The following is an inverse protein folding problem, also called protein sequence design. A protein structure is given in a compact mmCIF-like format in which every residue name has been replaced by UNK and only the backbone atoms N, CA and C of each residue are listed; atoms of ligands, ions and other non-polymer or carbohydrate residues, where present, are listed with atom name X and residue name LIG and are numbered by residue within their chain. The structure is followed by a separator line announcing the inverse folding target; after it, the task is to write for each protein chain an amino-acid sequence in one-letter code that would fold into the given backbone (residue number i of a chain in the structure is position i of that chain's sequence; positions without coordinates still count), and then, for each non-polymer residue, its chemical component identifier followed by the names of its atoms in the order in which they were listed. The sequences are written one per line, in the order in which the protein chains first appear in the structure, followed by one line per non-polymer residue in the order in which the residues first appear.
data_IF_538252431338
#
_entry.id   IF_538252431338
#
_cell.length_a   1.000
_cell.length_b   1.000
_cell.length_c   1.000
_cell.angle_alpha   90.00
_cell.angle_beta   90.00
_cell.angle_gamma   90.00
#
_symmetry.space_group_name_H-M   'P 1'
#
loop_
_entity.id
_entity.type
_entity.pdbx_description
1 polymer ?
#
# COMPACT_ATOMS: atom_id res chain seq x y z
N UNK A 1 22.57 -30.86 29.45
CA UNK A 1 21.54 -29.76 29.85
C UNK A 1 21.05 -28.51 29.25
N UNK A 2 19.67 -28.73 28.84
CA UNK A 2 19.20 -27.27 27.49
C UNK A 2 19.63 -26.14 28.67
N UNK A 3 19.50 -25.13 27.93
CA UNK A 3 20.00 -23.83 28.58
C UNK A 3 18.94 -23.04 28.71
N UNK A 4 18.34 -22.92 30.05
CA UNK A 4 17.56 -21.80 30.16
C UNK A 4 17.66 -20.31 29.83
N UNK A 5 16.73 -20.47 29.42
CA UNK A 5 16.57 -19.06 28.91
C UNK A 5 16.13 -18.12 29.63
N UNK A 6 17.11 -17.12 29.91
CA UNK A 6 17.20 -15.75 30.94
C UNK A 6 15.66 -14.86 30.48
N UNK A 7 15.39 -14.82 31.52
CA UNK A 7 13.89 -13.95 31.46
C UNK A 7 14.00 -12.23 32.01
N UNK A 8 13.92 -11.72 31.16
CA UNK A 8 13.99 -10.03 31.55
C UNK A 8 12.98 -9.71 32.47
N UNK A 9 11.44 -9.98 32.06
CA UNK A 9 10.72 -10.00 32.75
C UNK A 9 9.26 -10.40 32.59
N UNK A 10 8.11 -10.12 33.30
CA UNK A 10 6.87 -10.84 33.01
C UNK A 10 6.41 -9.20 32.68
N UNK A 11 5.74 -9.51 31.54
CA UNK A 11 4.36 -8.13 30.87
C UNK A 11 3.29 -8.89 30.37
N UNK A 12 1.93 -8.04 30.30
CA UNK A 12 0.72 -8.21 29.66
C UNK A 12 0.86 -7.89 27.99
N UNK A 13 0.41 -8.50 27.46
CA UNK A 13 0.41 -8.12 25.91
C UNK A 13 -0.85 -7.44 25.88
N UNK A 14 -1.72 -7.11 24.67
CA UNK A 14 -3.02 -5.79 24.75
C UNK A 14 -4.29 -6.71 25.26
N UNK A 15 -4.33 -8.03 25.31
CA UNK A 15 -5.75 -8.88 25.51
C UNK A 15 -5.42 -9.01 26.88
N UNK A 16 -4.38 -9.11 27.87
CA UNK A 16 -3.97 -8.91 29.02
C UNK A 16 -3.29 -10.39 29.33
N UNK A 17 -3.08 -11.38 28.35
CA UNK A 17 -2.34 -12.21 28.78
C UNK A 17 -1.09 -11.94 29.10
N UNK A 18 -0.40 -12.90 29.81
CA UNK A 18 1.26 -13.01 30.66
C UNK A 18 1.90 -13.55 29.39
N UNK A 19 3.44 -12.69 29.54
CA UNK A 19 4.34 -13.58 28.71
C UNK A 19 5.73 -13.00 29.26
N UNK A 20 6.49 -14.51 29.39
CA UNK A 20 8.01 -14.20 29.48
C UNK A 20 8.72 -13.51 29.02
N UNK A 21 8.88 -12.27 28.72
CA UNK A 21 9.99 -11.84 27.94
C UNK A 21 11.38 -12.48 27.93
N UNK A 22 11.95 -12.38 26.98
CA UNK A 22 13.53 -12.36 26.93
C UNK A 22 14.52 -12.04 26.02
N UNK A 23 14.03 -11.03 25.04
CA UNK A 23 14.35 -10.06 24.06
C UNK A 23 13.70 -9.05 24.02
N UNK A 24 14.34 -7.70 24.01
CA UNK A 24 13.56 -6.26 23.56
C UNK A 24 14.66 -5.75 22.18
N UNK A 25 13.93 -5.40 21.44
CA UNK A 25 14.40 -4.64 20.46
C UNK A 25 14.09 -2.99 20.32
N UNK A 26 15.04 -2.65 20.24
CA UNK A 26 14.61 -0.86 20.18
C UNK A 26 14.29 -0.69 18.88
N UNK A 27 13.19 0.36 18.80
CA UNK A 27 12.40 1.03 17.67
C UNK A 27 12.86 2.43 17.86
N UNK A 28 12.72 3.33 17.07
CA UNK A 28 13.12 4.36 16.62
C UNK A 28 11.60 5.25 17.41
N UNK A 29 10.45 4.40 17.17
CA UNK A 29 9.24 4.87 17.91
C UNK A 29 9.16 5.26 19.54
N UNK A 30 9.98 4.98 20.42
CA UNK A 30 10.26 5.80 21.74
C UNK A 30 9.32 4.39 22.69
N UNK A 31 9.12 3.13 21.98
CA UNK A 31 8.77 1.85 22.39
C UNK A 31 9.99 0.50 22.05
N UNK A 32 10.49 -0.59 22.93
CA UNK A 32 10.80 -1.66 22.23
C UNK A 32 9.20 -2.91 21.69
N UNK A 33 9.94 -3.71 20.65
CA UNK A 33 9.52 -4.74 20.51
C UNK A 33 10.20 -5.89 21.55
N UNK A 34 9.09 -6.31 22.32
CA UNK A 34 9.21 -7.80 23.31
C UNK A 34 9.07 -9.15 22.06
N UNK A 35 10.01 -9.95 22.55
CA UNK A 35 9.69 -11.31 21.97
C UNK A 35 10.11 -12.28 23.57
N UNK A 36 9.23 -13.03 23.43
CA UNK A 36 9.08 -13.89 24.87
C UNK A 36 7.99 -15.26 24.30
N UNK A 37 7.88 -15.83 24.93
CA UNK A 37 6.95 -17.22 25.41
C UNK A 37 5.77 -16.61 26.26
N UNK A 38 4.39 -16.94 25.98
CA UNK A 38 3.49 -17.18 27.10
C UNK A 38 4.10 -17.38 28.50
N UNK A 39 3.57 -17.42 29.11
CA UNK A 39 3.73 -17.46 30.63
C UNK A 39 3.30 -18.37 31.39
N UNK A 40 4.50 -19.68 31.81
CA UNK A 40 4.34 -20.95 32.30
C UNK A 40 3.73 -21.74 30.54
N UNK A 41 4.04 -21.26 29.63
CA UNK A 41 4.51 -22.81 28.66
C UNK A 41 5.75 -23.30 29.07
N UNK A 42 5.53 -24.82 28.97
CA UNK A 42 7.17 -25.49 28.82
C UNK A 42 8.10 -24.95 27.87
N UNK A 43 9.38 -24.92 27.94
CA UNK A 43 10.32 -24.21 27.03
C UNK A 43 11.32 -25.66 26.33
N UNK A 44 11.44 -25.79 24.76
CA UNK A 44 12.17 -26.67 24.74
C UNK A 44 11.56 -27.75 23.59
N UNK A 45 11.47 -28.76 22.92
CA UNK A 45 10.81 -29.24 21.63
C UNK A 45 9.26 -29.14 21.94
N UNK A 46 8.85 -28.88 21.26
CA UNK A 46 6.87 -28.74 21.41
C UNK A 46 6.75 -27.22 21.35
N UNK A 47 7.62 -26.17 21.96
CA UNK A 47 7.43 -24.68 22.33
C UNK A 47 7.04 -23.67 20.89
N UNK A 48 7.96 -24.13 20.79
CA UNK A 48 8.69 -23.46 18.87
C UNK A 48 9.31 -21.73 19.81
N UNK A 49 9.86 -20.86 18.90
CA UNK A 49 10.67 -20.13 19.34
C UNK A 49 9.93 -18.94 19.59
N UNK A 50 10.39 -18.16 20.18
CA UNK A 50 10.27 -16.82 21.23
C UNK A 50 9.41 -15.95 20.22
N UNK A 51 8.52 -15.31 20.42
CA UNK A 51 7.34 -14.70 19.75
C UNK A 51 7.10 -13.07 19.82
N UNK A 52 6.77 -12.59 19.41
CA UNK A 52 6.65 -11.03 19.29
C UNK A 52 5.53 -10.94 20.53
N UNK A 53 5.33 -10.39 21.48
CA UNK A 53 4.30 -9.92 22.40
C UNK A 53 3.56 -8.64 21.68
N UNK A 54 2.67 -8.86 21.33
CA UNK A 54 1.61 -7.63 21.10
C UNK A 54 1.19 -6.72 22.18
N UNK A 55 2.43 -5.83 22.76
CA UNK A 55 2.49 -4.61 23.06
C UNK A 55 1.45 -3.81 23.08
N UNK A 56 0.46 -2.96 24.15
CA UNK A 56 0.06 -1.71 23.81
C UNK A 56 0.42 -0.61 22.61
N UNK A 57 1.68 -0.21 23.17
CA UNK A 57 2.63 0.63 22.00
C UNK A 57 2.72 0.11 20.66
N UNK A 58 2.93 -1.40 20.79
CA UNK A 58 3.00 -2.01 19.40
C UNK A 58 1.76 -1.95 18.55
N UNK A 59 0.35 -2.22 19.20
CA UNK A 59 -0.63 -2.27 18.62
C UNK A 59 -1.06 -0.77 18.31
N UNK A 60 -1.13 0.02 18.56
CA UNK A 60 -1.06 1.74 18.55
C UNK A 60 -0.63 1.87 17.46
N UNK A 61 0.82 1.96 17.34
CA UNK A 61 1.66 1.73 16.24
C UNK A 61 1.07 1.35 15.14
N UNK A 62 0.65 -0.08 15.27
CA UNK A 62 0.60 -0.24 14.00
C UNK A 62 -1.21 0.13 13.40
N UNK A 63 -2.17 0.70 14.43
CA UNK A 63 -3.14 1.18 14.02
C UNK A 63 -3.12 2.39 13.75
N UNK A 64 -2.00 3.51 13.59
CA UNK A 64 -1.97 4.61 13.65
C UNK A 64 -1.26 4.25 12.23
N UNK A 65 -0.29 3.20 11.85
CA UNK A 65 0.35 3.17 10.45
C UNK A 65 -1.11 2.61 9.51
N UNK A 66 -1.94 1.93 9.80
CA UNK A 66 -2.94 1.35 9.42
C UNK A 66 -3.60 2.87 8.91
N UNK A 67 -4.56 3.47 9.42
CA UNK A 67 -4.85 5.03 9.60
C UNK A 67 -4.40 5.66 8.50
N UNK A 68 -3.05 6.00 9.02
CA UNK A 68 -1.82 6.94 7.47
C UNK A 68 -1.40 6.20 6.50
N UNK A 69 -1.95 4.88 5.96
CA UNK A 69 -1.98 4.96 4.60
C UNK A 69 -0.94 4.02 4.58
N UNK A 70 0.02 3.71 5.53
CA UNK A 70 1.19 2.75 5.47
C UNK A 70 1.46 1.96 4.55
N UNK A 71 0.77 0.74 4.93
CA UNK A 71 0.40 -0.45 4.21
C UNK A 71 0.29 -0.16 2.56
N UNK A 72 0.42 0.76 1.97
CA UNK A 72 -0.75 1.46 0.94
C UNK A 72 0.41 2.16 0.14
N UNK A 73 1.14 3.22 1.18
CA UNK A 73 2.02 4.09 0.32
C UNK A 73 3.65 3.52 0.58
N UNK A 74 3.54 1.91 0.98
CA UNK A 74 5.09 1.39 0.81
C UNK A 74 5.89 2.09 2.16
N UNK A 75 5.06 3.24 2.79
CA UNK A 75 5.83 3.37 4.17
C UNK A 75 6.51 2.37 5.33
N UNK A 76 7.69 2.41 5.19
CA UNK A 76 8.34 1.37 6.19
C UNK A 76 7.73 1.60 7.78
N UNK A 77 7.37 0.49 8.12
CA UNK A 77 6.74 0.68 9.12
C UNK A 77 7.86 0.71 10.33
N UNK A 78 9.32 0.66 10.32
CA UNK A 78 10.22 0.89 11.00
C UNK A 78 10.33 -0.23 12.26
N UNK A 79 9.75 -1.62 12.24
CA UNK A 79 10.16 -2.40 13.30
C UNK A 79 11.20 -3.38 12.80
N UNK A 80 11.69 -3.78 14.14
CA UNK A 80 12.88 -4.85 14.01
C UNK A 80 12.29 -6.21 14.15
N UNK A 81 11.79 -6.52 13.03
CA UNK A 81 10.93 -7.71 12.84
C UNK A 81 10.22 -8.13 11.62
N UNK A 82 10.50 -9.30 11.21
CA UNK A 82 10.00 -9.83 9.76
C UNK A 82 8.86 -9.24 9.40
N UNK A 83 8.80 -8.92 7.96
CA UNK A 83 7.05 -9.25 7.32
C UNK A 83 6.33 -10.58 7.44
N UNK A 84 6.33 -11.26 7.82
CA UNK A 84 5.36 -12.51 8.10
C UNK A 84 5.05 -12.63 9.65
N UNK A 85 5.95 -11.74 10.41
CA UNK A 85 5.46 -11.57 12.12
C UNK A 85 4.48 -9.85 11.85
N UNK A 86 4.76 -9.29 10.97
CA UNK A 86 3.79 -8.19 10.89
C UNK A 86 2.64 -8.39 10.35
N UNK A 87 2.42 -9.49 9.19
CA UNK A 87 1.28 -10.04 8.94
C UNK A 87 0.50 -10.79 9.87
N UNK A 88 0.90 -11.59 11.12
CA UNK A 88 1.07 -12.58 11.57
C UNK A 88 0.31 -11.38 12.91
N UNK A 89 0.80 -10.05 13.44
CA UNK A 89 0.28 -9.15 14.21
C UNK A 89 -0.84 -8.63 13.67
N UNK A 90 -0.94 -8.32 12.62
CA UNK A 90 -2.20 -7.50 11.69
C UNK A 90 -3.19 -8.70 11.61
N UNK A 91 -3.51 -9.72 11.66
CA UNK A 91 -4.18 -10.77 11.69
C UNK A 91 -5.02 -10.91 12.99
N UNK A 92 -3.90 -11.31 14.35
CA UNK A 92 -4.51 -10.78 15.84
C UNK A 92 -4.93 -9.12 15.98
N UNK A 93 -4.90 -8.07 15.33
CA UNK A 93 -5.36 -6.90 15.37
C UNK A 93 -7.02 -7.10 14.60
N UNK A 94 -6.92 -7.86 14.07
CA UNK A 94 -8.76 -8.13 13.27
C UNK A 94 -8.38 -7.17 11.76
N UNK A 95 -7.00 -6.39 11.58
CA UNK A 95 -6.95 -5.84 10.69
C UNK A 95 -6.99 -6.39 8.88
N UNK A 96 -8.07 -5.82 8.86
CA UNK A 96 -8.38 -6.51 7.25
C UNK A 96 -7.89 -5.74 5.85
N UNK A 97 -6.87 -6.03 5.71
CA UNK A 97 -5.95 -6.15 4.38
C UNK A 97 -6.52 -5.13 2.95
N UNK A 98 -7.62 -6.12 2.78
CA UNK A 98 -8.15 -5.78 1.32
C UNK A 98 -9.05 -4.98 1.61
N UNK A 99 -10.30 -5.05 2.27
CA UNK A 99 -10.72 -4.08 2.97
C UNK A 99 -10.60 -2.54 3.32
N UNK A 100 -9.37 -3.04 4.09
CA UNK A 100 -8.82 -1.08 3.85
C UNK A 100 -8.01 -0.98 2.60
N UNK A 101 -7.73 -1.38 2.40
CA UNK A 101 -7.58 -1.19 0.79
C UNK A 101 -8.50 -0.70 -0.12
N UNK A 102 -9.31 -1.18 -0.40
CA UNK A 102 -11.07 -1.16 -1.16
C UNK A 102 -11.22 0.34 -0.03
N UNK A 103 -11.68 0.74 0.82
CA UNK A 103 -12.31 1.63 1.36
C UNK A 103 -11.15 2.83 0.92
N UNK A 104 -10.10 2.71 1.19
CA UNK A 104 -9.08 4.03 0.83
C UNK A 104 -8.83 4.26 -0.47
N UNK A 105 -9.02 3.66 -1.76
CA UNK A 105 -9.13 3.79 -3.03
C UNK A 105 -10.38 4.61 -3.64
N UNK A 106 -11.64 3.99 -2.60
CA UNK A 106 -12.93 4.58 -2.88
C UNK A 106 -12.89 5.83 -2.11
N UNK A 107 -12.55 6.38 -0.75
CA UNK A 107 -12.53 7.64 0.11
C UNK A 107 -11.26 8.03 -0.98
N UNK A 108 -10.98 8.07 -2.11
CA UNK A 108 -10.20 9.00 -3.05
C UNK A 108 -10.63 8.42 -4.52
N UNK A 109 -11.70 7.86 -5.13
CA UNK A 109 -12.12 7.58 -6.01
C UNK A 109 -12.19 9.09 -6.83
N UNK A 110 -12.61 10.28 -6.13
CA UNK A 110 -12.73 11.10 -7.03
C UNK A 110 -11.42 12.06 -7.18
N UNK A 111 -10.45 12.36 -6.53
CA UNK A 111 -9.03 12.53 -6.99
C UNK A 111 -8.74 11.82 -7.35
N UNK A 112 -8.43 10.41 -8.38
CA UNK A 112 -8.50 9.52 -8.50
C UNK A 112 -8.94 9.12 -10.49
N UNK A 113 -10.14 10.43 -10.36
CA UNK A 113 -10.62 10.79 -11.67
C UNK A 113 -10.02 11.72 -12.01
N UNK A 114 -9.55 12.91 -11.42
CA UNK A 114 -9.89 14.17 -11.75
C UNK A 114 -8.16 14.23 -11.54
N UNK A 115 -7.53 13.61 -11.18
CA UNK A 115 -6.03 13.45 -11.28
C UNK A 115 -5.19 12.86 -12.51
N UNK A 116 -3.94 13.18 -12.94
CA UNK A 116 -3.09 12.38 -13.29
C UNK A 116 -2.70 11.40 -12.19
N UNK A 117 -2.06 10.39 -13.15
CA UNK A 117 -1.31 8.89 -12.32
C UNK A 117 -0.78 9.29 -11.21
N UNK A 118 -0.04 10.26 -11.71
CA UNK A 118 1.72 10.90 -11.21
C UNK A 118 0.90 12.20 -10.20
N UNK A 119 0.52 12.87 -10.48
CA UNK A 119 -0.38 14.00 -9.96
C UNK A 119 -0.38 13.26 -8.09
N UNK A 120 -1.65 12.37 -8.39
CA UNK A 120 -2.17 11.25 -7.82
C UNK A 120 -1.27 11.12 -6.58
N UNK A 121 -0.25 10.09 -7.57
CA UNK A 121 0.74 9.47 -6.76
C UNK A 121 1.29 10.18 -5.79
N UNK A 122 2.11 11.59 -6.14
CA UNK A 122 2.70 12.03 -5.45
C UNK A 122 1.69 12.79 -4.32
N UNK A 123 0.34 13.29 -4.16
CA UNK A 123 -0.25 13.71 -3.35
C UNK A 123 -0.76 12.42 -2.09
N UNK A 124 -0.85 11.62 -2.96
CA UNK A 124 -1.54 10.41 -1.38
C UNK A 124 -0.55 9.77 -1.38
N UNK A 125 1.12 9.52 -1.68
CA UNK A 125 2.24 9.17 -1.01
C UNK A 125 2.30 7.57 -2.00
N UNK A 126 1.71 7.13 -3.00
CA UNK A 126 1.64 5.63 -3.23
C UNK A 126 2.20 5.68 -4.40
N UNK A 127 2.08 4.34 -5.42
CA UNK A 127 3.34 4.16 -6.54
C UNK A 127 2.31 4.48 -7.48
N UNK A 128 2.83 5.11 -8.57
CA UNK A 128 2.19 5.40 -10.27
C UNK A 128 1.54 3.88 -10.70
N UNK A 129 2.07 2.84 -10.29
CA UNK A 129 1.67 1.46 -10.80
C UNK A 129 0.78 1.03 -9.68
N UNK A 130 0.45 1.61 -8.66
CA UNK A 130 -0.88 1.49 -7.57
C UNK A 130 -1.77 2.13 -7.66
N UNK A 131 -1.68 3.14 -8.35
CA UNK A 131 -3.03 4.26 -8.99
C UNK A 131 -3.32 4.06 -9.76
N UNK A 132 -2.21 3.48 -10.93
CA UNK A 132 -2.89 3.36 -12.42
C UNK A 132 -3.86 1.60 -12.68
N UNK A 133 -3.36 0.57 -11.73
CA UNK A 133 -4.36 -0.99 -11.31
C UNK A 133 -5.64 -0.33 -11.06
N UNK A 134 -5.34 0.47 -9.31
CA UNK A 134 -6.72 1.25 -8.59
C UNK A 134 -7.64 1.73 -9.17
N UNK A 135 -7.41 2.68 -10.76
CA UNK A 135 -7.92 3.32 -11.68
C UNK A 135 -8.64 2.76 -12.24
N UNK A 136 -7.80 1.77 -12.97
CA UNK A 136 -8.75 0.73 -13.78
C UNK A 136 -9.81 -0.63 -12.92
N UNK A 137 -9.28 -1.07 -11.64
CA UNK A 137 -10.10 -1.58 -10.56
C UNK A 137 -11.59 -0.98 -10.75
N UNK A 138 -11.47 0.34 -10.35
CA UNK A 138 -13.07 1.54 -9.70
C UNK A 138 -13.12 1.93 -10.87
N UNK A 139 -13.00 2.01 -12.01
CA UNK A 139 -13.60 2.86 -12.96
C UNK A 139 -13.85 1.98 -14.17
N UNK A 140 -13.05 0.80 -14.43
CA UNK A 140 -12.88 -0.27 -15.19
C UNK A 140 -11.89 0.24 -17.04
N UNK A 141 -11.37 -0.80 -17.97
CA UNK A 141 -10.87 0.06 -18.28
C UNK A 141 -11.25 0.83 -18.78
N UNK A 142 -10.65 1.79 -19.45
CA UNK A 142 -11.11 3.14 -20.45
C UNK A 142 -11.63 2.45 -21.55
N UNK A 143 -12.87 2.14 -21.95
CA UNK A 143 -13.71 1.81 -22.83
C UNK A 143 -14.77 2.93 -23.40
N UNK A 144 -13.46 3.57 -24.41
CA UNK A 144 -13.48 4.20 -25.54
C UNK A 144 -14.38 3.90 -26.66
N UNK A 145 -15.50 4.47 -26.91
CA UNK A 145 -16.16 4.19 -27.69
C UNK A 145 -15.50 4.30 -29.71
N UNK A 146 -15.42 2.90 -30.55
CA UNK A 146 -14.67 2.96 -31.36
C UNK A 146 -14.85 4.45 -32.03
N UNK A 147 -13.39 4.79 -32.62
CA UNK A 147 -13.21 6.07 -32.89
C UNK A 147 -13.58 7.16 -32.83
N UNK A 148 -13.58 7.21 -31.25
CA UNK A 148 -13.73 8.25 -30.32
C UNK A 148 -12.46 9.46 -30.32
N UNK A 149 -11.58 8.94 -30.90
CA UNK A 149 -10.32 9.80 -31.24
C UNK A 149 -10.84 10.97 -32.65
N UNK A 150 -11.77 10.96 -33.03
CA UNK A 150 -13.00 11.53 -34.13
C UNK A 150 -13.32 12.84 -33.40
N UNK A 151 -13.81 12.46 -32.19
CA UNK A 151 -14.41 13.36 -31.92
C UNK A 151 -13.48 14.75 -31.97
N UNK A 152 -14.31 16.27 -32.13
CA UNK A 152 -13.69 17.39 -32.45
C UNK A 152 -13.10 17.97 -31.06
N UNK A 153 -13.34 17.78 -29.68
CA UNK A 153 -12.35 18.20 -28.69
C UNK A 153 -11.13 17.18 -28.49
N UNK A 154 -11.21 15.81 -28.65
CA UNK A 154 -10.69 15.22 -28.63
C UNK A 154 -9.39 15.33 -29.71
N UNK A 155 -9.80 15.34 -31.11
CA UNK A 155 -8.94 15.53 -32.04
C UNK A 155 -8.24 16.66 -31.89
N UNK A 156 -8.80 17.55 -31.45
CA UNK A 156 -8.34 18.89 -31.47
C UNK A 156 -7.15 19.01 -30.51
N UNK A 157 -7.19 18.06 -29.26
CA UNK A 157 -5.86 17.86 -28.13
C UNK A 157 -4.88 16.65 -29.05
N UNK A 158 -5.28 15.84 -29.84
CA UNK A 158 -4.20 15.14 -30.72
C UNK A 158 -3.15 15.90 -31.46
N UNK A 159 -4.16 17.04 -32.24
CA UNK A 159 -3.53 17.83 -33.10
C UNK A 159 -2.83 18.87 -32.38
N UNK A 160 -2.99 19.18 -31.61
CA UNK A 160 -2.33 20.23 -30.50
C UNK A 160 -0.77 20.15 -31.06
N UNK A 161 -0.52 21.86 -31.08
CA UNK A 161 1.26 21.73 -31.06
C UNK A 161 1.92 22.09 -29.33
N UNK A 162 1.77 20.35 -28.89
CA UNK A 162 2.62 20.25 -28.25
C UNK A 162 2.95 19.07 -28.30
N UNK A 163 4.52 18.70 -27.02
CA UNK A 163 4.93 17.21 -26.78
C UNK A 163 4.02 15.91 -26.78
N UNK A 164 4.28 15.40 -27.64
CA UNK A 164 3.61 14.18 -27.79
C UNK A 164 3.40 13.18 -26.33
N UNK A 165 4.45 13.35 -25.49
CA UNK A 165 4.54 12.86 -24.13
C UNK A 165 3.15 13.30 -23.32
N UNK A 166 3.28 14.46 -23.32
CA UNK A 166 2.28 15.37 -22.59
C UNK A 166 0.82 15.04 -22.74
N UNK A 167 0.49 14.81 -24.12
CA UNK A 167 -0.55 14.14 -25.01
C UNK A 167 -1.12 13.23 -24.51
N UNK A 168 0.03 12.23 -24.83
CA UNK A 168 -0.30 11.13 -23.94
C UNK A 168 -0.31 10.75 -22.68
N UNK A 169 -0.12 11.39 -21.98
CA UNK A 169 -0.31 11.58 -20.61
C UNK A 169 -1.85 12.03 -20.14
N UNK A 170 -2.38 13.04 -21.05
CA UNK A 170 -3.59 13.62 -20.86
C UNK A 170 -4.79 12.98 -21.26
N UNK A 171 -4.33 12.09 -22.43
CA UNK A 171 -4.77 11.02 -23.41
C UNK A 171 -5.28 9.32 -22.53
N UNK A 172 -3.92 9.55 -21.39
CA UNK A 172 -4.02 8.14 -20.79
C UNK A 172 -3.34 6.81 -22.07
N UNK A 173 -3.06 8.01 -23.54
CA UNK A 173 -2.46 6.89 -24.30
C UNK A 173 -0.90 6.47 -24.47
N UNK A 174 -0.63 5.72 -25.43
CA UNK A 174 1.17 5.39 -25.29
C UNK A 174 1.92 7.02 -26.84
N UNK A 175 2.55 7.03 -26.49
CA UNK A 175 3.36 7.99 -27.32
C UNK A 175 3.38 7.99 -28.89
N UNK A 176 3.52 6.48 -28.76
CA UNK A 176 3.11 5.88 -30.14
C UNK A 176 1.78 5.73 -30.64
N UNK A 177 1.11 5.74 -29.82
CA UNK A 177 -0.33 5.99 -30.28
C UNK A 177 -0.71 7.23 -30.61
N UNK A 178 -0.16 8.27 -29.70
CA UNK A 178 -0.77 9.99 -30.22
C UNK A 178 0.34 9.93 -31.52
N UNK A 179 0.95 9.59 -32.06
CA UNK A 179 1.63 9.84 -33.37
C UNK A 179 0.97 8.72 -34.54
N UNK A 180 0.77 7.95 -34.46
CA UNK A 180 -0.32 7.18 -35.05
C UNK A 180 -1.85 8.28 -35.51
N UNK A 181 -2.27 8.41 -34.57
CA UNK A 181 -3.56 8.80 -34.46
C UNK A 181 -3.62 10.33 -35.31
N UNK A 182 -2.51 11.19 -35.08
CA UNK A 182 -1.84 12.47 -35.84
C UNK A 182 -1.87 12.41 -37.06
N UNK A 183 -1.41 11.71 -37.77
CA UNK A 183 -1.27 11.26 -39.17
C UNK A 183 -2.47 10.83 -39.47
N UNK A 184 -3.39 9.97 -38.80
CA UNK A 184 -4.74 9.66 -39.32
C UNK A 184 -5.54 10.72 -39.37
N UNK A 185 -5.82 11.73 -38.23
CA UNK A 185 -6.35 12.85 -38.47
C UNK A 185 -5.58 13.48 -39.60
N UNK A 186 -4.55 14.24 -39.58
CA UNK A 186 -4.05 14.65 -40.56
C UNK A 186 -4.80 13.93 -42.43
N UNK A 187 -4.63 13.00 -42.51
CA UNK A 187 -5.10 12.06 -43.69
C UNK A 187 -6.22 12.48 -44.11
N UNK A 188 -7.36 12.13 -42.68
CA UNK A 188 -8.74 13.10 -43.14
C UNK A 188 -9.39 14.26 -43.41
N UNK A 189 -8.24 14.68 -42.71
CA UNK A 189 -8.23 16.65 -43.51
C UNK A 189 -7.67 16.96 -44.91
N UNK A 190 -7.19 15.86 -46.06
CA UNK A 190 -7.09 16.23 -46.85
C UNK A 190 -7.72 15.58 -47.64
N UNK A 191 -8.93 14.84 -47.32
CA UNK A 191 -9.89 14.09 -48.08
C UNK A 191 -10.89 14.42 -48.00
#
# INVERSE_FOLDING_TARGET
MARVAAILRCIADIWGDLWDVREERPTPHGFPVCLGWPHGMPRGQGAGGPRVVVTTELARHMEWWRAAGGARSGAVLGLPIGASTIKRIRRLLGHHYIADQAAWWEARAEDLADLTIEAFAARHGCSVGGASQARAALFGPSLRPAGWWRAPDVAAVILADRPRADIADDLGISVGTVGRLRWMLQQDRHR
#
